data_IF_140368341580
#
_entry.id   IF_140368341580
#
_cell.length_a   1.000
_cell.length_b   1.000
_cell.length_c   1.000
_cell.angle_alpha   90.00
_cell.angle_beta   90.00
_cell.angle_gamma   90.00
#
_symmetry.space_group_name_H-M   'P 1'
#
loop_
_entity.id
_entity.type
_entity.pdbx_description
1 polymer ?
#
# COMPACT_ATOMS: atom_id res chain seq x y z
N UNK A 1 -5.21 -37.33 -5.83
CA UNK A 1 -6.56 -36.82 -5.95
C UNK A 1 -7.57 -37.28 -4.62
N UNK A 2 -6.92 -37.36 -3.41
CA UNK A 2 -7.61 -37.38 -2.31
C UNK A 2 -7.65 -35.82 -1.30
N UNK A 3 -6.74 -35.05 -1.76
CA UNK A 3 -6.99 -33.80 -1.22
C UNK A 3 -7.86 -33.12 -1.56
N UNK A 4 -8.31 -33.30 -3.09
CA UNK A 4 -9.96 -32.66 -3.20
C UNK A 4 -11.07 -33.07 -2.10
N UNK A 5 -11.16 -34.53 -1.88
CA UNK A 5 -12.49 -34.86 -1.58
C UNK A 5 -12.43 -34.42 -0.02
N UNK A 6 -11.44 -34.26 0.97
CA UNK A 6 -10.97 -33.75 1.91
C UNK A 6 -11.67 -31.92 2.13
N UNK A 7 -11.10 -31.87 0.91
CA UNK A 7 -11.42 -30.06 1.22
C UNK A 7 -12.64 -30.07 1.20
N UNK A 8 -13.80 -30.36 0.36
CA UNK A 8 -15.07 -30.55 -0.28
C UNK A 8 -15.69 -30.72 1.16
N UNK A 9 -15.35 -31.79 1.65
CA UNK A 9 -15.87 -32.53 3.22
C UNK A 9 -16.08 -31.37 4.17
N UNK A 10 -14.83 -30.74 4.08
CA UNK A 10 -14.58 -29.31 5.22
C UNK A 10 -15.29 -28.27 4.73
N UNK A 11 -15.16 -27.87 3.41
CA UNK A 11 -16.40 -26.90 3.01
C UNK A 11 -17.72 -27.37 2.75
N UNK A 12 -18.06 -28.25 3.05
CA UNK A 12 -19.76 -28.91 3.33
C UNK A 12 -20.04 -28.55 4.33
N UNK A 13 -18.98 -29.28 5.49
CA UNK A 13 -19.47 -29.11 7.04
C UNK A 13 -18.69 -28.47 7.95
N UNK A 14 -19.52 -26.98 7.88
CA UNK A 14 -19.36 -25.95 9.16
C UNK A 14 -18.30 -26.49 9.87
N UNK A 15 -19.82 -27.06 11.10
CA UNK A 15 -19.13 -27.71 12.61
C UNK A 15 -17.66 -27.65 12.55
N UNK A 16 -17.36 -27.93 11.41
CA UNK A 16 -15.56 -28.45 11.33
C UNK A 16 -14.67 -27.48 10.85
N UNK A 17 -15.03 -26.34 11.20
CA UNK A 17 -14.38 -25.55 11.64
C UNK A 17 -13.80 -25.02 13.01
N UNK A 18 -15.07 -25.50 13.91
CA UNK A 18 -14.58 -25.49 15.26
C UNK A 18 -13.37 -26.49 15.75
N UNK A 19 -13.51 -27.58 15.37
CA UNK A 19 -12.47 -28.69 15.41
C UNK A 19 -10.92 -28.33 14.75
N UNK A 20 -10.84 -27.37 13.73
CA UNK A 20 -9.85 -26.73 13.51
C UNK A 20 -9.21 -25.71 14.38
N UNK A 21 -10.08 -25.17 14.81
CA UNK A 21 -10.11 -24.27 15.96
C UNK A 21 -9.07 -24.59 17.58
N UNK A 22 -10.42 -26.00 17.81
CA UNK A 22 -9.82 -26.95 19.15
C UNK A 22 -8.02 -27.43 18.47
N UNK A 23 -7.98 -27.96 17.27
CA UNK A 23 -6.52 -28.07 16.92
C UNK A 23 -5.42 -27.04 17.36
N UNK A 24 -5.81 -25.73 16.82
CA UNK A 24 -4.59 -25.06 17.16
C UNK A 24 -4.58 -24.73 18.61
N UNK A 25 -4.85 -24.85 19.30
CA UNK A 25 -4.61 -25.04 20.70
C UNK A 25 -4.07 -26.18 21.25
N UNK A 26 -3.26 -26.51 20.78
CA UNK A 26 -1.55 -27.46 21.13
C UNK A 26 -0.51 -26.71 21.28
N UNK A 27 0.24 -27.30 22.09
CA UNK A 27 1.64 -27.35 22.57
C UNK A 27 2.40 -27.83 20.91
N UNK A 28 1.72 -28.66 20.50
CA UNK A 28 2.99 -29.30 19.48
C UNK A 28 2.89 -28.65 18.19
N UNK A 29 3.89 -27.19 17.94
CA UNK A 29 4.14 -26.88 16.39
C UNK A 29 3.69 -27.68 15.91
N UNK A 30 4.02 -29.06 14.74
CA UNK A 30 3.89 -29.86 13.67
C UNK A 30 2.26 -29.97 13.45
N UNK A 31 1.90 -29.92 15.23
CA UNK A 31 0.22 -30.20 14.72
C UNK A 31 -0.35 -28.77 13.77
N UNK A 32 0.04 -27.24 14.55
CA UNK A 32 -0.62 -26.25 14.19
C UNK A 32 0.24 -25.73 13.23
N UNK A 33 1.21 -26.60 12.68
CA UNK A 33 2.14 -25.70 10.94
C UNK A 33 0.90 -26.60 9.77
N UNK A 34 0.63 -28.01 10.27
CA UNK A 34 -0.50 -28.79 9.47
C UNK A 34 -1.48 -28.12 9.41
N UNK A 35 -2.17 -27.94 10.39
CA UNK A 35 -3.85 -26.97 10.39
C UNK A 35 -3.56 -25.66 9.93
N UNK A 36 -2.68 -24.96 9.77
CA UNK A 36 -2.12 -23.63 9.06
C UNK A 36 -1.98 -23.89 7.36
N UNK A 37 -1.29 -25.11 7.46
CA UNK A 37 -1.33 -25.70 5.53
C UNK A 37 -2.70 -25.64 5.30
N UNK A 38 -3.76 -26.57 5.71
CA UNK A 38 -4.55 -26.94 6.14
C UNK A 38 -5.86 -25.59 5.68
N UNK A 39 -5.40 -24.42 6.47
CA UNK A 39 -6.27 -23.32 6.17
C UNK A 39 -5.53 -22.49 4.73
N UNK A 40 -4.39 -22.24 4.45
CA UNK A 40 -4.18 -22.07 3.48
C UNK A 40 -5.02 -22.69 2.14
N UNK A 41 -4.53 -24.05 1.99
CA UNK A 41 -5.44 -24.85 0.79
C UNK A 41 -7.06 -24.46 1.18
N UNK A 42 -7.98 -24.35 1.97
CA UNK A 42 -8.99 -24.00 2.39
C UNK A 42 -9.03 -22.45 1.82
N UNK A 43 -8.22 -21.41 1.99
CA UNK A 43 -8.66 -20.34 1.22
C UNK A 43 -8.25 -20.48 -0.14
N UNK A 44 -7.49 -20.85 -1.13
CA UNK A 44 -6.88 -21.00 -1.98
C UNK A 44 -8.04 -21.71 -3.10
N UNK A 45 -8.53 -22.74 -2.54
CA UNK A 45 -9.34 -23.63 -2.77
C UNK A 45 -11.13 -22.96 -3.59
N UNK A 46 -11.70 -22.17 -3.11
CA UNK A 46 -12.77 -21.24 -3.23
C UNK A 46 -13.31 -20.43 -2.23
N UNK A 47 -14.65 -19.73 -2.47
CA UNK A 47 -15.10 -18.75 -1.37
C UNK A 47 -15.44 -19.31 -0.11
N UNK A 48 -15.86 -20.76 -0.26
CA UNK A 48 -16.83 -21.32 1.00
C UNK A 48 -15.56 -21.88 1.92
N UNK A 49 -14.25 -22.11 1.24
CA UNK A 49 -13.10 -22.50 2.44
C UNK A 49 -11.93 -21.51 2.92
N UNK A 50 -12.49 -20.50 2.03
CA UNK A 50 -11.58 -18.77 2.59
C UNK A 50 -12.75 -18.58 3.54
N UNK A 51 -13.94 -18.82 3.89
CA UNK A 51 -14.85 -18.28 4.43
C UNK A 51 -14.84 -19.17 5.71
N UNK A 52 -14.54 -20.82 5.64
CA UNK A 52 -14.21 -21.64 6.84
C UNK A 52 -12.98 -21.23 7.30
N UNK A 53 -11.80 -20.91 6.49
CA UNK A 53 -10.41 -20.60 7.08
C UNK A 53 -10.93 -19.37 8.17
N UNK A 54 -11.70 -18.18 7.87
CA UNK A 54 -12.07 -17.13 8.91
C UNK A 54 -12.33 -17.62 9.55
N UNK A 55 -13.80 -18.37 9.23
CA UNK A 55 -14.81 -19.15 10.06
C UNK A 55 -13.63 -19.41 11.87
N UNK A 56 -12.58 -20.58 11.12
CA UNK A 56 -11.49 -21.12 12.01
C UNK A 56 -11.34 -20.38 12.75
N UNK A 57 -10.54 -18.94 12.28
CA UNK A 57 -10.14 -18.52 13.24
C UNK A 57 -10.99 -17.79 14.35
N UNK A 58 -12.48 -17.17 13.87
CA UNK A 58 -12.85 -16.65 14.59
C UNK A 58 -13.59 -17.74 15.67
N UNK A 59 -13.70 -19.11 15.67
CA UNK A 59 -13.91 -19.70 17.18
C UNK A 59 -12.53 -19.99 17.65
N UNK A 60 -11.64 -19.75 16.95
CA UNK A 60 -10.22 -19.88 17.76
C UNK A 60 -9.84 -18.32 18.83
N UNK A 61 -10.34 -17.69 18.44
CA UNK A 61 -10.61 -15.95 18.94
C UNK A 61 -11.34 -15.99 20.50
N UNK A 62 -13.05 -16.71 20.31
CA UNK A 62 -14.08 -17.36 21.18
C UNK A 62 -13.23 -17.85 22.18
N UNK A 63 -12.26 -18.69 21.63
CA UNK A 63 -12.12 -20.41 22.43
C UNK A 63 -10.86 -19.37 23.44
N UNK A 64 -9.79 -18.69 22.96
CA UNK A 64 -9.11 -17.80 23.83
C UNK A 64 -9.23 -16.52 23.87
N UNK A 65 -10.62 -16.13 24.53
CA UNK A 65 -11.17 -14.73 24.93
C UNK A 65 -10.24 -13.76 23.97
N UNK A 66 -10.16 -13.78 22.80
CA UNK A 66 -8.89 -12.84 22.46
C UNK A 66 -9.79 -11.84 21.69
N UNK A 67 -9.41 -10.45 21.50
CA UNK A 67 -10.24 -9.51 20.84
C UNK A 67 -10.13 -9.60 19.64
N UNK A 68 -8.92 -9.81 18.90
CA UNK A 68 -9.19 -10.04 16.99
C UNK A 68 -8.96 -11.17 16.69
N UNK A 69 -9.28 -12.07 15.60
CA UNK A 69 -9.02 -13.42 15.16
C UNK A 69 -7.88 -13.58 14.38
N UNK A 70 -6.94 -12.50 13.74
CA UNK A 70 -5.90 -12.34 13.28
C UNK A 70 -4.88 -12.68 13.93
N UNK A 71 -5.02 -12.71 15.16
CA UNK A 71 -4.39 -12.10 16.54
C UNK A 71 -3.51 -13.79 16.32
N UNK A 72 -3.78 -14.68 16.28
CA UNK A 72 -2.75 -16.10 16.86
C UNK A 72 -2.25 -15.89 15.83
N UNK A 73 -2.12 -15.70 14.24
CA UNK A 73 -1.38 -15.96 13.21
C UNK A 73 0.02 -15.00 14.04
N UNK A 74 -0.48 -13.77 14.23
CA UNK A 74 0.89 -12.64 14.84
C UNK A 74 1.57 -13.04 15.59
N UNK A 75 0.84 -13.65 16.98
CA UNK A 75 1.15 -14.69 18.03
C UNK A 75 2.49 -15.67 18.14
N UNK A 76 2.00 -16.88 16.99
CA UNK A 76 2.70 -17.76 16.63
C UNK A 76 3.35 -17.56 15.54
N UNK A 77 3.86 -16.46 14.84
CA UNK A 77 4.98 -15.62 14.28
C UNK A 77 5.82 -15.10 14.95
N UNK A 78 5.78 -14.52 15.61
CA UNK A 78 6.40 -13.90 16.75
C UNK A 78 6.92 -14.87 17.77
N UNK A 79 6.42 -16.02 18.20
CA UNK A 79 7.19 -17.30 19.13
C UNK A 79 7.79 -18.54 18.48
N UNK A 80 7.26 -18.82 16.98
CA UNK A 80 7.80 -19.40 16.38
C UNK A 80 9.60 -19.23 15.70
N UNK A 81 10.60 -20.08 16.28
CA UNK A 81 11.94 -20.47 15.88
C UNK A 81 12.13 -21.12 15.12
N UNK A 82 11.75 -21.90 14.50
CA UNK A 82 11.73 -22.83 13.15
C UNK A 82 11.08 -22.10 12.26
N UNK A 83 12.22 -21.73 11.04
CA UNK A 83 11.82 -20.90 9.98
C UNK A 83 10.73 -21.98 8.97
N UNK A 84 11.03 -22.98 8.72
CA UNK A 84 10.13 -24.15 8.17
C UNK A 84 8.30 -23.60 8.60
N UNK A 85 8.17 -23.24 9.96
CA UNK A 85 6.52 -23.04 10.65
C UNK A 85 6.67 -21.67 10.46
N UNK A 86 7.39 -20.66 10.26
CA UNK A 86 7.87 -19.16 9.86
C UNK A 86 6.75 -19.04 8.34
N UNK A 87 7.67 -20.10 7.51
CA UNK A 87 6.96 -20.06 5.87
C UNK A 87 5.56 -20.64 6.06
N UNK A 88 5.36 -21.10 6.69
CA UNK A 88 4.42 -22.06 6.49
C UNK A 88 2.64 -20.79 7.35
N UNK A 89 3.44 -20.07 8.32
CA UNK A 89 2.56 -19.08 8.71
C UNK A 89 2.37 -17.56 7.98
N UNK A 90 3.11 -17.44 7.01
CA UNK A 90 3.50 -16.21 6.26
C UNK A 90 2.80 -16.59 4.98
N UNK A 91 2.89 -18.01 4.36
CA UNK A 91 1.83 -18.67 3.25
C UNK A 91 0.59 -18.27 3.66
N UNK A 92 -0.09 -18.93 4.94
CA UNK A 92 -1.19 -18.34 5.56
C UNK A 92 -1.43 -17.19 5.31
N UNK A 93 -0.66 -16.20 5.77
CA UNK A 93 -1.01 -14.87 5.84
C UNK A 93 -1.42 -14.57 4.40
N UNK A 94 -0.76 -14.71 3.55
CA UNK A 94 -0.65 -14.05 2.10
C UNK A 94 -1.89 -14.88 1.66
N UNK A 95 -2.40 -16.35 1.72
CA UNK A 95 -3.27 -17.13 1.59
C UNK A 95 -4.56 -16.52 2.00
N UNK A 96 -4.76 -15.61 2.82
CA UNK A 96 -5.89 -15.01 3.58
C UNK A 96 -5.88 -13.67 2.27
N UNK A 97 -4.94 -12.83 2.42
CA UNK A 97 -5.10 -11.73 1.73
C UNK A 97 -4.89 -11.74 0.05
N UNK A 98 -4.37 -12.66 -0.49
CA UNK A 98 -4.37 -13.03 -1.93
C UNK A 98 -5.77 -13.56 -2.14
N UNK A 99 -6.31 -14.18 -1.53
CA UNK A 99 -7.41 -15.13 -2.01
C UNK A 99 -9.09 -14.22 -2.39
N UNK A 100 -8.78 -13.26 -1.57
CA UNK A 100 -9.74 -12.37 -1.93
C UNK A 100 -9.85 -11.34 -3.12
N UNK A 101 -10.56 -11.16 -3.99
CA UNK A 101 -10.92 -10.66 -5.50
C UNK A 101 -10.70 -9.45 -5.17
N UNK A 102 -11.73 -8.74 -4.24
CA UNK A 102 -11.88 -7.40 -3.87
C UNK A 102 -11.05 -6.56 -3.21
N UNK A 103 -10.77 -5.33 -3.86
CA UNK A 103 -9.19 -4.71 -3.53
C UNK A 103 -9.59 -3.95 -2.23
N UNK A 104 -10.92 -4.36 -1.83
CA UNK A 104 -10.88 -3.02 -0.33
C UNK A 104 -11.22 -4.01 0.32
N UNK A 105 -11.16 -5.17 0.63
CA UNK A 105 -11.59 -6.29 1.39
C UNK A 105 -9.34 -6.69 1.59
N UNK A 106 -8.97 -7.26 0.42
CA UNK A 106 -7.64 -7.12 0.32
C UNK A 106 -6.79 -6.28 1.52
N UNK A 107 -7.16 -4.83 1.11
CA UNK A 107 -6.46 -3.85 2.02
C UNK A 107 -7.05 -3.94 3.55
N UNK A 108 -8.46 -4.46 3.35
CA UNK A 108 -8.97 -3.96 4.96
C UNK A 108 -8.25 -5.21 5.57
N UNK A 109 -7.84 -6.89 5.46
CA UNK A 109 -7.58 -7.50 6.29
C UNK A 109 -5.58 -7.05 6.17
N UNK A 110 -5.20 -6.99 5.07
CA UNK A 110 -4.06 -6.60 5.76
C UNK A 110 -3.99 -5.23 6.20
N UNK A 111 -4.50 -4.62 6.71
CA UNK A 111 -4.91 -3.32 7.51
C UNK A 111 -4.78 -4.07 9.02
N UNK A 112 -5.53 -4.75 9.20
CA UNK A 112 -6.11 -5.77 10.38
C UNK A 112 -4.79 -6.28 10.86
N UNK A 113 -4.01 -6.63 10.06
CA UNK A 113 -2.85 -7.45 10.08
C UNK A 113 -1.62 -6.76 11.07
N UNK A 114 -1.37 -5.35 9.80
CA UNK A 114 -0.56 -4.21 10.20
C UNK A 114 -0.75 -3.63 11.69
N UNK A 115 -2.48 -3.07 12.25
CA UNK A 115 -2.72 -3.27 13.35
C UNK A 115 -2.68 -3.85 14.70
N UNK A 116 -2.29 -5.53 14.12
CA UNK A 116 -1.97 -6.39 15.35
C UNK A 116 -0.11 -6.36 15.27
N UNK A 117 0.76 -4.79 14.55
CA UNK A 117 2.05 -4.79 14.57
C UNK A 117 2.83 -6.05 13.93
N UNK A 118 2.02 -6.89 12.68
CA UNK A 118 2.81 -7.48 11.88
C UNK A 118 4.03 -6.62 11.12
N UNK A 119 4.43 -5.82 10.78
CA UNK A 119 5.46 -5.27 9.97
C UNK A 119 6.41 -5.07 10.62
N UNK A 120 6.53 -4.72 11.84
CA UNK A 120 8.12 -5.14 12.49
C UNK A 120 8.32 -6.42 12.84
N UNK A 121 7.97 -7.41 12.86
CA UNK A 121 7.49 -8.98 12.94
C UNK A 121 8.11 -9.19 11.56
N UNK A 122 7.64 -8.98 10.33
CA UNK A 122 7.75 -9.33 8.81
C UNK A 122 9.66 -8.70 8.73
N UNK A 123 9.52 -7.77 9.17
CA UNK A 123 11.07 -7.07 9.49
C UNK A 123 12.35 -7.82 10.06
N UNK A 124 11.94 -8.73 11.43
CA UNK A 124 12.99 -9.96 12.14
C UNK A 124 13.22 -10.62 11.10
N UNK A 125 11.97 -10.88 10.39
CA UNK A 125 11.98 -12.26 9.29
C UNK A 125 12.94 -12.24 8.51
N UNK A 126 12.88 -10.89 7.88
CA UNK A 126 13.73 -10.57 6.68
C UNK A 126 15.25 -10.72 7.25
N UNK A 127 15.81 -9.88 8.02
CA UNK A 127 17.24 -10.15 8.97
C UNK A 127 17.23 -11.53 9.51
N UNK A 128 16.77 -12.37 9.52
CA UNK A 128 17.30 -13.65 10.54
C UNK A 128 16.75 -14.45 8.97
N UNK A 129 16.14 -14.48 7.95
CA UNK A 129 15.74 -15.53 6.89
C UNK A 129 16.75 -15.28 5.79
N UNK A 130 18.25 -14.77 5.94
CA UNK A 130 19.31 -14.45 5.39
C UNK A 130 19.51 -16.38 4.87
N UNK A 131 19.46 -16.88 3.43
CA UNK A 131 19.94 -17.60 3.10
C UNK A 131 18.56 -18.62 2.84
N UNK A 132 17.48 -18.21 3.44
CA UNK A 132 16.08 -19.54 3.05
C UNK A 132 15.47 -19.02 1.89
N UNK A 133 15.56 -19.62 0.49
CA UNK A 133 14.91 -19.41 -0.27
C UNK A 133 13.41 -19.12 -0.38
N UNK A 134 12.46 -20.48 0.44
CA UNK A 134 11.51 -19.96 0.27
C UNK A 134 10.87 -18.86 1.18
N UNK A 135 11.10 -18.63 2.34
CA UNK A 135 10.74 -17.59 3.30
C UNK A 135 10.55 -16.00 2.49
N UNK A 136 12.19 -16.26 2.00
CA UNK A 136 12.01 -15.03 1.35
C UNK A 136 11.23 -14.85 0.28
N UNK A 137 10.79 -16.00 -0.50
CA UNK A 137 9.36 -15.64 -1.67
C UNK A 137 8.20 -15.23 -0.80
N UNK A 138 7.75 -15.97 0.22
CA UNK A 138 6.38 -15.89 1.00
C UNK A 138 6.68 -13.93 1.21
N UNK A 139 7.75 -13.76 1.56
CA UNK A 139 7.91 -12.26 2.01
C UNK A 139 8.00 -11.40 0.65
N UNK A 140 8.48 -11.82 -0.48
CA UNK A 140 8.27 -10.66 -1.38
C UNK A 140 7.17 -10.82 -2.17
N UNK A 141 6.36 -12.14 -1.93
CA UNK A 141 5.25 -11.92 -2.20
C UNK A 141 3.95 -10.90 -1.65
N UNK A 142 4.29 -10.94 -0.45
CA UNK A 142 3.48 -9.98 0.67
C UNK A 142 3.75 -8.53 -0.09
N UNK A 143 5.11 -8.22 -0.20
CA UNK A 143 5.55 -6.64 -0.93
C UNK A 143 5.08 -6.20 -2.05
N UNK A 144 5.22 -7.39 -2.94
CA UNK A 144 4.63 -7.57 -4.45
C UNK A 144 2.79 -7.35 -4.21
N UNK A 145 2.39 -8.13 -3.51
CA UNK A 145 0.99 -7.52 -3.54
C UNK A 145 0.40 -6.51 -2.81
N UNK A 146 1.05 -6.11 -1.87
CA UNK A 146 1.04 -4.64 -1.22
C UNK A 146 0.98 -3.67 -2.29
N UNK A 147 2.33 -3.30 -3.43
CA UNK A 147 2.98 -2.26 -4.08
C UNK A 147 1.15 -2.51 -4.92
N UNK A 148 0.97 -3.90 -5.54
CA UNK A 148 -0.19 -3.65 -6.98
C UNK A 148 -1.25 -3.31 -6.02
N UNK A 149 -1.63 -3.50 -5.05
CA UNK A 149 -2.74 -2.93 -3.96
C UNK A 149 -2.57 -1.78 -4.03
N UNK A 150 -1.79 -1.25 -3.72
CA UNK A 150 -1.35 0.39 -3.76
C UNK A 150 -1.81 1.25 -5.11
N UNK A 151 -0.97 0.88 -6.19
CA UNK A 151 -0.79 1.13 -7.79
C UNK A 151 -2.46 1.07 -8.04
N UNK A 152 -2.99 -0.41 -8.20
CA UNK A 152 -4.48 -0.32 -8.52
C UNK A 152 -5.19 1.11 -7.55
N UNK A 153 -4.93 0.94 -6.16
CA UNK A 153 -5.93 2.45 -5.85
C UNK A 153 -5.66 3.86 -6.27
N UNK A 154 -4.15 3.68 -6.72
CA UNK A 154 -3.66 5.42 -7.09
C UNK A 154 -4.36 5.14 -8.84
N UNK A 155 -4.11 3.92 -9.70
CA UNK A 155 -4.87 4.16 -10.75
C UNK A 155 -6.24 4.07 -11.13
N UNK A 156 -7.10 3.61 -10.16
CA UNK A 156 -8.62 3.15 -9.75
C UNK A 156 -8.94 4.72 -9.65
N UNK A 157 -9.22 6.04 -10.65
CA UNK A 157 -9.71 7.10 -10.57
C UNK A 157 -10.71 7.87 -10.08
N UNK A 158 -12.08 6.78 -9.63
CA UNK A 158 -13.11 7.41 -9.28
C UNK A 158 -13.50 6.48 -8.08
N UNK A 159 -13.08 6.14 -6.61
CA UNK A 159 -13.75 5.91 -5.94
C UNK A 159 -13.25 6.08 -4.54
N UNK A 160 -12.98 7.66 -4.64
CA UNK A 160 -13.13 8.38 -2.95
C UNK A 160 -14.86 8.26 -2.79
N UNK A 161 -15.24 7.30 -2.22
CA UNK A 161 -16.41 7.16 -1.52
C UNK A 161 -17.00 8.34 -0.85
N UNK A 162 -17.24 9.27 -1.56
CA UNK A 162 -17.86 10.08 -0.47
C UNK A 162 -18.88 10.29 0.31
N UNK A 163 -19.72 8.66 0.58
CA UNK A 163 -20.10 8.70 1.73
C UNK A 163 -19.37 8.06 3.13
N UNK A 164 -18.04 8.04 2.80
CA UNK A 164 -17.15 7.67 3.76
C UNK A 164 -15.98 8.98 3.95
N UNK A 165 -16.56 9.53 5.44
CA UNK A 165 -15.62 10.57 5.61
C UNK A 165 -14.12 9.75 5.91
N UNK A 166 -13.62 8.60 6.04
CA UNK A 166 -11.89 8.60 6.09
C UNK A 166 -11.40 8.44 4.55
N UNK A 167 -12.03 7.69 3.38
CA UNK A 167 -11.78 8.23 2.31
C UNK A 167 -11.62 9.38 1.53
N UNK A 168 -12.57 10.48 1.88
CA UNK A 168 -12.45 11.61 1.76
C UNK A 168 -11.76 12.17 2.58
N UNK A 169 -10.76 11.88 3.82
CA UNK A 169 -9.96 12.46 4.94
C UNK A 169 -8.46 12.22 4.16
N UNK A 170 -8.40 11.00 3.66
CA UNK A 170 -6.95 10.02 3.15
C UNK A 170 -6.98 10.88 1.22
N UNK A 171 -8.50 10.72 0.80
CA UNK A 171 -8.09 11.38 -0.67
C UNK A 171 -7.17 12.96 -0.78
N UNK A 172 -7.90 13.98 0.19
CA UNK A 172 -7.35 15.44 0.75
C UNK A 172 -5.96 15.34 1.31
N UNK A 173 -5.54 14.18 2.56
CA UNK A 173 -4.11 14.32 2.57
C UNK A 173 -3.12 13.73 1.36
N UNK A 174 -3.75 12.78 0.59
CA UNK A 174 -2.74 12.21 -0.74
C UNK A 174 -2.33 13.86 -1.36
N UNK A 175 -3.78 14.30 -1.61
CA UNK A 175 -3.77 15.54 -2.56
C UNK A 175 -2.95 16.75 -1.94
N UNK A 176 -3.08 17.04 -0.25
CA UNK A 176 -2.19 17.79 0.15
C UNK A 176 -0.96 17.98 0.60
N UNK A 177 -0.43 16.13 1.14
CA UNK A 177 0.97 15.72 1.21
C UNK A 177 2.18 16.67 0.52
N UNK A 178 3.02 16.56 0.85
CA UNK A 178 4.59 17.77 0.54
C UNK A 178 4.22 18.65 -0.28
N UNK A 179 3.52 19.61 0.14
CA UNK A 179 2.22 20.52 -1.07
C UNK A 179 2.53 21.71 0.34
N UNK A 180 2.71 23.21 0.27
CA UNK A 180 2.51 24.57 1.34
C UNK A 180 1.11 24.19 1.99
N UNK A 181 0.12 23.39 1.12
CA UNK A 181 -1.63 23.46 1.27
C UNK A 181 -1.63 22.30 2.40
N UNK A 182 -0.61 21.45 2.95
CA UNK A 182 -0.48 20.49 3.91
C UNK A 182 -0.65 21.32 5.50
N UNK A 183 0.06 22.40 5.93
CA UNK A 183 -0.04 23.54 6.53
C UNK A 183 -1.47 24.21 6.98
N UNK A 184 -2.80 24.59 5.99
CA UNK A 184 -3.28 25.28 6.57
C UNK A 184 -4.46 23.76 5.97
N UNK A 185 -4.09 22.62 6.16
CA UNK A 185 -5.24 21.41 5.73
C UNK A 185 -5.31 20.97 7.50
N UNK A 186 -3.80 20.99 7.81
CA UNK A 186 -3.59 20.33 9.37
C UNK A 186 -4.80 21.34 10.15
N UNK A 187 -4.56 22.47 10.48
CA UNK A 187 -4.65 24.03 10.64
C UNK A 187 -6.45 23.74 10.89
N UNK A 188 -6.98 23.39 9.58
CA UNK A 188 -8.60 23.16 9.81
C UNK A 188 -9.15 21.83 10.59
N UNK A 189 -8.34 20.94 10.17
CA UNK A 189 -8.40 20.09 10.77
C UNK A 189 -8.75 19.92 12.45
N UNK A 190 -7.39 20.77 13.01
CA UNK A 190 -6.97 21.10 14.48
C UNK A 190 -8.17 22.18 14.56
N UNK A 191 -9.01 22.72 14.54
CA UNK A 191 -9.86 23.99 14.69
C UNK A 191 -11.75 23.17 14.46
N UNK A 192 -11.61 21.91 13.66
CA UNK A 192 -13.14 20.90 13.67
C UNK A 192 -12.68 20.23 14.92
N UNK A 193 -11.29 19.91 15.95
CA UNK A 193 -11.74 18.91 16.67
C UNK A 193 -11.57 19.62 17.70
N UNK A 194 -12.00 20.86 17.64
CA UNK A 194 -11.98 22.07 18.90
C UNK A 194 -13.51 21.94 19.46
N UNK A 195 -14.66 21.89 18.35
CA UNK A 195 -15.69 21.76 18.39
C UNK A 195 -16.15 20.68 19.54
N UNK A 196 -17.07 21.16 20.84
CA UNK A 196 -17.14 19.99 21.35
C UNK A 196 -18.79 19.90 21.33
N UNK A 197 -19.52 17.85 20.93
CA UNK A 197 -20.30 17.94 20.60
C UNK A 197 -22.02 18.13 21.34
N UNK A 198 -21.01 18.24 23.18
CA UNK A 198 -22.13 18.52 23.96
C UNK A 198 -23.04 19.90 23.99
N UNK A 199 -21.90 20.66 23.46
CA UNK A 199 -22.57 22.78 23.46
C UNK A 199 -23.84 22.31 22.26
N UNK A 200 -24.78 23.28 22.48
CA UNK A 200 -26.06 23.16 21.83
C UNK A 200 -25.41 24.42 20.55
N UNK A 201 -24.34 25.31 20.70
CA UNK A 201 -23.85 25.84 19.53
C UNK A 201 -22.98 24.98 18.67
N UNK A 202 -22.45 23.50 18.71
CA UNK A 202 -21.73 23.04 17.96
C UNK A 202 -22.32 22.59 16.74
N UNK A 203 -23.86 22.54 16.75
CA UNK A 203 -24.26 22.42 15.52
C UNK A 203 -24.95 23.61 14.41
N UNK A 204 -24.63 24.52 15.26
CA UNK A 204 -24.72 26.45 14.16
C UNK A 204 -23.06 26.26 13.89
N UNK A 205 -21.89 25.89 14.79
CA UNK A 205 -20.29 26.12 14.11
C UNK A 205 -20.51 25.16 13.23
N UNK A 206 -20.59 23.61 12.86
CA UNK A 206 -20.89 22.89 12.15
C UNK A 206 -21.95 23.09 10.67
N UNK A 207 -22.56 23.51 10.57
CA UNK A 207 -23.41 24.37 9.85
C UNK A 207 -22.88 25.50 9.24
N UNK A 208 -22.20 26.28 9.75
CA UNK A 208 -21.71 27.77 9.39
C UNK A 208 -20.51 27.29 8.99
N UNK A 209 -19.64 26.11 9.04
CA UNK A 209 -18.32 25.84 8.40
C UNK A 209 -18.68 25.61 7.24
N UNK A 210 -19.53 24.13 7.27
CA UNK A 210 -19.91 23.95 5.87
C UNK A 210 -20.74 25.01 4.71
N UNK A 211 -21.40 25.37 5.00
CA UNK A 211 -21.32 26.71 4.35
C UNK A 211 -20.46 27.51 4.02
N UNK A 212 -19.56 27.87 5.01
CA UNK A 212 -18.14 28.75 4.49
C UNK A 212 -17.10 28.19 3.71
N UNK A 213 -17.07 26.71 3.87
CA UNK A 213 -16.02 25.96 3.19
C UNK A 213 -16.57 25.88 1.89
N UNK A 214 -18.28 25.64 1.66
CA UNK A 214 -18.69 25.29 0.35
C UNK A 214 -18.60 26.53 -0.05
N UNK A 215 -18.59 27.64 0.14
CA UNK A 215 -18.63 29.21 -0.91
C UNK A 215 -17.06 29.72 -0.83
N UNK A 216 -16.22 28.81 -0.04
CA UNK A 216 -14.67 28.88 -0.09
C UNK A 216 -14.19 28.46 -1.78
N UNK A 217 -14.50 26.82 -1.75
CA UNK A 217 -14.85 26.46 -3.20
C UNK A 217 -15.27 26.98 -4.36
N UNK A 218 -16.13 28.09 -4.28
CA UNK A 218 -16.01 28.72 -5.61
C UNK A 218 -16.32 30.01 -5.88
N UNK A 219 -14.86 30.41 -4.96
CA UNK A 219 -13.92 31.24 -5.42
C UNK A 219 -13.22 31.41 -6.66
N UNK A 220 -12.97 32.54 -7.55
CA UNK A 220 -12.76 32.97 -8.51
C UNK A 220 -11.48 34.15 -8.64
N UNK A 221 -11.47 34.65 -7.27
CA UNK A 221 -11.01 35.48 -7.22
C UNK A 221 -10.22 36.16 -5.37
N UNK A 222 -9.00 36.81 -5.49
CA UNK A 222 -8.92 37.58 -4.32
C UNK A 222 -10.08 38.60 -3.90
N UNK A 223 -10.84 39.37 -4.58
CA UNK A 223 -12.16 40.09 -4.04
C UNK A 223 -12.89 39.33 -3.60
N UNK A 224 -13.22 37.86 -4.38
CA UNK A 224 -14.41 37.15 -3.18
C UNK A 224 -14.42 36.79 -2.07
N UNK A 225 -12.32 36.21 -1.94
CA UNK A 225 -12.44 35.37 -0.54
C UNK A 225 -12.37 36.54 0.59
N UNK A 226 -12.20 38.28 -0.03
CA UNK A 226 -12.39 39.08 0.81
C UNK A 226 -13.52 39.77 1.30
N UNK A 227 -14.52 39.23 0.39
CA UNK A 227 -16.02 39.74 0.63
C UNK A 227 -16.95 38.51 1.53
N UNK A 228 -16.16 37.34 1.70
CA UNK A 228 -16.69 36.05 2.27
C UNK A 228 -15.91 36.14 3.67
N UNK A 229 -14.84 36.84 3.71
CA UNK A 229 -14.58 36.87 4.96
C UNK A 229 -15.20 38.23 5.92
N UNK A 230 -15.51 39.32 5.03
CA UNK A 230 -16.29 40.64 5.91
C UNK A 230 -17.36 40.63 6.91
N UNK A 231 -17.05 41.04 8.18
CA UNK A 231 -18.34 40.91 8.91
C UNK A 231 -19.16 41.97 7.97
N UNK A 232 -20.57 41.81 8.10
CA UNK A 232 -21.62 42.88 8.22
C UNK A 232 -21.67 44.08 8.77
N UNK A 233 -20.24 44.86 9.34
CA UNK A 233 -19.93 45.68 10.00
C UNK A 233 -20.76 47.25 9.40
N UNK A 234 -21.78 47.54 9.89
CA UNK A 234 -22.46 48.55 9.50
C UNK A 234 -22.00 49.79 8.88
N UNK A 235 -22.32 49.72 7.49
CA UNK A 235 -21.61 50.27 6.98
C UNK A 235 -23.27 51.93 6.84
N UNK A 236 -23.13 52.69 7.41
CA UNK A 236 -23.50 54.01 7.13
C UNK A 236 -23.70 54.13 5.92
N UNK A 237 -24.91 54.42 5.09
CA UNK A 237 -25.51 54.40 4.21
C UNK A 237 -24.85 56.26 3.87
N UNK A 238 -24.07 56.17 2.89
CA UNK A 238 -24.04 57.69 2.35
C UNK A 238 -24.46 57.24 0.37
N UNK A 239 -25.47 57.45 0.00
CA UNK A 239 -25.80 57.80 -1.39
C UNK A 239 -25.44 59.22 -1.48
N UNK A 240 -25.04 59.64 -2.95
CA UNK A 240 -24.97 60.69 -2.80
C UNK A 240 -26.16 61.55 -4.30
N UNK A 241 -27.06 62.53 -3.67
CA UNK A 241 -27.40 63.79 -4.50
C UNK A 241 -28.37 64.60 -3.97
N UNK A 242 -28.16 65.87 -3.85
CA UNK A 242 -29.10 66.66 -4.13
C UNK A 242 -30.58 67.32 -3.47
N UNK A 243 -30.71 68.24 -2.71
CA UNK A 243 -32.19 68.95 -2.90
C UNK A 243 -32.55 69.38 -1.12
N UNK A 244 -32.17 70.86 -1.22
CA UNK A 244 -33.09 71.42 -0.26
C UNK A 244 -33.12 71.71 1.30
N UNK A 245 -32.72 72.27 1.79
CA UNK A 245 -33.37 73.71 3.12
C UNK A 245 -34.19 72.70 4.04
N UNK A 246 -33.84 72.81 5.11
CA UNK A 246 -34.42 73.62 6.12
C UNK A 246 -33.93 73.24 7.84
N UNK A 247 -33.61 74.32 7.91
CA UNK A 247 -33.18 74.57 10.17
C UNK A 247 -34.08 73.52 10.84
N UNK A 248 -32.73 72.92 12.06
CA UNK A 248 -32.86 73.64 13.48
C UNK A 248 -31.82 73.13 14.30
N UNK A 249 -31.74 73.52 15.34
CA UNK A 249 -30.99 74.02 16.33
C UNK A 249 -31.23 72.50 17.43
N UNK A 250 -30.09 71.72 17.71
CA UNK A 250 -30.27 71.64 18.97
C UNK A 250 -29.12 70.80 19.61
N UNK A 251 -28.20 71.52 20.51
CA UNK A 251 -27.37 71.00 21.82
C UNK A 251 -26.57 69.93 22.06
N UNK A 252 -25.46 70.10 22.06
CA UNK A 252 -24.36 69.11 22.42
C UNK A 252 -24.36 68.27 23.71
N UNK A 253 -24.03 67.37 24.06
CA UNK A 253 -23.11 67.01 25.36
C UNK A 253 -22.44 65.56 25.09
N UNK A 254 -21.16 65.56 25.34
CA UNK A 254 -20.39 64.25 25.26
C UNK A 254 -20.30 63.44 25.68
N UNK A 255 -19.96 62.19 25.97
CA UNK A 255 -19.93 61.29 27.21
C UNK A 255 -18.61 60.73 27.49
N UNK A 256 -17.90 60.35 28.41
CA UNK A 256 -16.47 60.51 28.85
C UNK A 256 -15.24 59.65 28.61
N UNK A 257 -14.09 60.09 28.50
CA UNK A 257 -12.87 59.14 27.81
C UNK A 257 -12.97 57.37 28.67
N UNK A 258 -12.58 56.93 28.00
CA UNK A 258 -11.97 55.83 28.24
C UNK A 258 -10.63 55.62 29.34
N UNK A 259 -10.48 54.82 29.90
CA UNK A 259 -9.22 54.24 30.97
C UNK A 259 -8.19 53.73 29.99
N UNK A 260 -6.65 54.47 30.24
CA UNK A 260 -5.59 54.31 29.65
C UNK A 260 -5.64 52.30 29.91
N UNK A 261 -4.58 51.58 28.49
CA UNK A 261 -4.23 50.42 28.50
C UNK A 261 -2.82 50.16 29.31
N UNK A 262 -2.58 49.32 29.81
CA UNK A 262 -1.86 48.27 30.60
C UNK A 262 -0.46 48.27 29.55
N UNK A 263 0.87 48.40 29.50
CA UNK A 263 2.16 48.18 28.76
C UNK A 263 2.27 46.47 28.39
N UNK A 264 2.49 46.46 27.12
CA UNK A 264 3.05 44.72 26.96
C UNK A 264 3.98 44.32 27.76
N UNK A 265 3.93 42.77 28.40
CA UNK A 265 4.53 42.27 28.95
C UNK A 265 6.54 41.91 27.88
N UNK A 266 7.33 41.65 28.40
CA UNK A 266 8.13 40.98 27.70
C UNK A 266 8.10 39.81 27.02
N UNK A 267 8.60 39.70 25.37
CA UNK A 267 8.36 38.20 24.73
C UNK A 267 9.36 37.19 25.38
N UNK A 268 8.67 36.36 25.05
CA UNK A 268 9.44 34.60 25.32
C UNK A 268 10.88 34.36 25.28
N UNK A 269 11.77 33.85 25.97
CA UNK A 269 12.95 33.48 25.48
C UNK A 269 13.17 32.63 24.33
N UNK A 270 13.85 32.29 23.48
CA UNK A 270 14.08 31.29 22.12
C UNK A 270 14.84 30.08 23.26
N UNK A 271 14.64 28.65 22.43
CA UNK A 271 14.82 27.62 22.63
C UNK A 271 15.96 27.44 22.67
N UNK A 272 16.94 26.25 23.14
CA UNK A 272 17.98 25.83 23.01
C UNK A 272 18.61 24.94 22.02
N UNK A 273 19.53 24.85 21.63
CA UNK A 273 19.84 24.08 20.11
C UNK A 273 20.10 22.80 20.78
N UNK A 274 20.04 22.02 19.80
CA UNK A 274 19.91 20.78 19.83
C UNK A 274 21.67 19.90 20.01
N UNK A 275 21.35 18.87 21.04
CA UNK A 275 22.37 18.39 21.43
C UNK A 275 23.13 17.31 20.33
N UNK A 276 24.88 17.27 20.12
CA UNK A 276 24.97 16.36 19.10
C UNK A 276 25.42 14.70 19.31
N UNK A 277 25.42 14.34 18.33
CA UNK A 277 25.11 12.32 18.39
C UNK A 277 26.32 11.73 18.78
N UNK A 278 26.21 11.16 20.19
CA UNK A 278 27.02 10.34 20.24
C UNK A 278 28.24 9.89 19.25
N UNK A 279 29.80 9.26 18.94
CA UNK A 279 30.07 8.60 18.28
C UNK A 279 29.93 7.37 18.07
N UNK A 280 29.82 6.79 17.15
CA UNK A 280 29.61 5.20 17.10
C UNK A 280 30.75 4.43 17.92
N UNK A 281 30.74 3.13 18.01
CA UNK A 281 31.65 2.33 19.40
C UNK A 281 32.47 1.46 18.07
N UNK A 282 34.10 1.40 18.48
CA UNK A 282 35.30 1.13 17.96
C UNK A 282 34.34 -0.76 17.89
N UNK A 283 34.50 -1.43 16.44
CA UNK A 283 34.55 -2.71 16.44
C UNK A 283 35.96 -3.74 17.06
N UNK A 284 35.54 -4.78 17.47
CA UNK A 284 36.46 -5.82 18.12
C UNK A 284 37.19 -6.40 16.84
N UNK A 285 38.02 -6.19 17.18
CA UNK A 285 39.06 -7.33 16.10
C UNK A 285 38.87 -8.55 15.92
N UNK A 286 38.68 -9.28 15.65
CA UNK A 286 38.84 -10.81 14.97
C UNK A 286 40.15 -11.32 14.71
N UNK A 287 41.04 -12.72 15.21
CA UNK A 287 42.06 -13.04 14.87
C UNK A 287 41.81 -13.88 13.57
N UNK A 288 42.99 -13.68 12.34
CA UNK A 288 43.29 -14.26 11.62
C UNK A 288 43.39 -16.09 11.86
N UNK A 289 42.46 -16.92 10.91
CA UNK A 289 42.82 -17.97 10.93
C UNK A 289 42.74 -18.09 8.99
N UNK A 290 43.81 -18.85 8.59
CA UNK A 290 43.76 -19.13 7.13
C UNK A 290 43.51 -19.93 6.51
N UNK A 291 42.53 -19.96 5.29
CA UNK A 291 41.90 -21.31 4.87
C UNK A 291 43.09 -21.43 3.55
N UNK A 292 42.86 -23.14 3.43
CA UNK A 292 44.02 -23.57 2.70
C UNK A 292 43.53 -23.15 1.02
N UNK A 293 44.44 -23.38 -0.03
CA UNK A 293 44.58 -22.46 -1.61
C UNK A 293 43.56 -23.34 -2.64
N UNK A 294 43.42 -22.94 -3.13
CA UNK A 294 42.38 -23.80 -4.94
C UNK A 294 43.54 -24.36 -5.88
N UNK A 295 42.62 -25.34 -6.51
CA UNK A 295 43.12 -25.76 -7.12
C UNK A 295 43.56 -25.54 -8.60
N UNK A 296 44.13 -25.55 -10.08
CA UNK A 296 44.52 -25.27 -11.12
C UNK A 296 43.22 -25.05 -11.87
N UNK A 297 43.46 -23.79 -12.40
CA UNK A 297 42.62 -23.69 -14.03
C UNK A 297 43.21 -24.68 -15.00
N UNK A 298 42.16 -25.30 -16.27
CA UNK A 298 43.00 -25.62 -17.37
C UNK A 298 42.47 -24.90 -18.29
N UNK A 299 42.92 -24.49 -19.08
CA UNK A 299 42.92 -23.60 -20.53
C UNK A 299 42.38 -24.52 -21.56
N UNK A 300 41.32 -23.88 -22.35
CA UNK A 300 41.35 -24.26 -23.24
C UNK A 300 42.42 -23.98 -24.74
N UNK A 301 42.33 -24.65 -25.88
CA UNK A 301 43.50 -24.13 -26.75
C UNK A 301 42.90 -23.44 -27.76
N UNK A 302 43.59 -22.63 -28.56
CA UNK A 302 44.16 -21.41 -28.97
C UNK A 302 43.59 -21.38 -30.48
N UNK A 303 42.67 -20.84 -30.96
CA UNK A 303 42.26 -20.11 -32.11
C UNK A 303 43.08 -19.35 -33.16
N UNK A 304 43.07 -19.64 -34.16
CA UNK A 304 44.52 -19.15 -35.00
C UNK A 304 43.54 -17.82 -35.49
N UNK A 305 43.95 -16.68 -35.50
CA UNK A 305 43.95 -15.25 -36.09
C UNK A 305 43.63 -15.42 -37.61
N UNK A 306 43.35 -14.61 -38.31
CA UNK A 306 43.47 -14.18 -39.85
C UNK A 306 43.29 -12.90 -39.80
N UNK A 307 43.87 -11.55 -39.98
CA UNK A 307 43.77 -10.29 -40.01
C UNK A 307 43.65 -9.67 -41.17
N UNK A 308 42.38 -8.20 -41.17
CA UNK A 308 42.40 -7.58 -42.25
C UNK A 308 41.12 -6.99 -42.42
N UNK A 309 40.80 -5.53 -42.24
CA UNK A 309 41.55 -4.65 -42.71
C UNK A 309 41.02 -3.10 -42.03
N UNK A 310 41.85 -2.05 -42.07
CA UNK A 310 41.31 -0.61 -41.25
C UNK A 310 40.69 0.14 -42.57
N UNK A 311 39.43 0.94 -42.26
CA UNK A 311 39.28 2.67 -42.88
C UNK A 311 38.85 3.41 -42.06
N UNK A 312 39.22 4.17 -41.78
CA UNK A 312 38.94 5.67 -41.52
C UNK A 312 37.70 6.34 -40.87
N UNK A 313 37.69 7.22 -40.31
CA UNK A 313 36.85 8.36 -39.56
C UNK A 313 35.89 8.65 -40.24
N UNK A 314 34.64 9.01 -39.60
CA UNK A 314 32.90 9.85 -40.45
C UNK A 314 32.27 9.58 -39.05
N UNK A 315 31.87 10.57 -38.42
CA UNK A 315 30.90 11.11 -37.12
C UNK A 315 29.73 10.42 -37.72
N UNK A 316 29.60 8.92 -36.91
CA UNK A 316 27.89 8.80 -36.77
C UNK A 316 27.63 9.09 -35.29
N UNK A 317 26.20 9.84 -35.90
CA UNK A 317 25.04 9.57 -35.32
C UNK A 317 24.24 8.63 -34.85
N UNK A 318 24.28 7.99 -33.41
CA UNK A 318 23.92 6.66 -33.23
C UNK A 318 22.35 6.71 -32.94
N UNK A 319 21.53 6.17 -32.96
CA UNK A 319 20.05 6.40 -32.57
C UNK A 319 19.95 5.84 -31.17
N UNK A 320 19.26 6.23 -30.44
CA UNK A 320 19.23 6.19 -29.10
C UNK A 320 18.96 4.58 -28.40
N UNK A 321 18.63 3.31 -29.31
CA UNK A 321 18.64 2.16 -28.90
C UNK A 321 20.07 1.37 -29.02
N UNK A 322 21.20 2.00 -28.97
CA UNK A 322 22.59 1.32 -28.76
C UNK A 322 23.19 1.74 -27.21
N UNK A 323 22.49 2.23 -26.92
CA UNK A 323 22.90 2.56 -25.18
C UNK A 323 22.46 1.85 -24.33
N UNK A 324 22.50 0.13 -24.74
CA UNK A 324 21.59 -1.16 -24.08
C UNK A 324 23.24 -1.05 -22.85
N UNK A 325 22.71 -1.22 -21.84
CA UNK A 325 23.88 -1.42 -20.99
C UNK A 325 24.27 -3.20 -20.81
N UNK A 326 25.70 -3.20 -21.20
CA UNK A 326 25.98 -4.49 -21.14
C UNK A 326 25.73 -5.70 -19.59
N UNK A 327 25.02 -6.43 -19.83
CA UNK A 327 24.30 -7.09 -18.45
C UNK A 327 25.30 -8.02 -17.85
N UNK A 328 25.68 -7.42 -16.37
CA UNK A 328 26.37 -7.84 -15.65
C UNK A 328 26.71 -9.39 -15.22
N UNK A 329 26.00 -10.13 -15.64
CA UNK A 329 25.85 -11.63 -15.11
C UNK A 329 25.55 -12.06 -17.01
N UNK A 330 26.26 -13.09 -17.17
CA UNK A 330 25.80 -14.06 -18.36
C UNK A 330 24.46 -14.51 -18.26
N UNK A 331 23.30 -14.00 -18.93
CA UNK A 331 22.38 -14.52 -18.92
C UNK A 331 22.00 -15.96 -19.38
N UNK A 332 21.21 -16.93 -19.15
CA UNK A 332 21.43 -18.17 -19.53
C UNK A 332 21.04 -18.07 -21.08
N UNK A 333 21.53 -18.60 -22.05
CA UNK A 333 20.98 -19.10 -23.38
C UNK A 333 19.73 -19.45 -23.39
N UNK A 334 18.43 -19.18 -24.15
CA UNK A 334 17.34 -19.86 -24.03
C UNK A 334 17.61 -20.90 -25.14
N UNK A 335 17.41 -22.17 -25.13
CA UNK A 335 18.00 -23.26 -26.26
C UNK A 335 16.64 -23.21 -26.80
N UNK A 336 16.28 -22.58 -27.60
CA UNK A 336 14.68 -22.74 -28.60
C UNK A 336 14.97 -24.41 -29.14
N UNK A 337 13.95 -25.34 -28.79
CA UNK A 337 13.74 -26.64 -29.63
C UNK A 337 12.55 -26.75 -30.09
N UNK A 338 12.92 -27.04 -31.25
CA UNK A 338 11.70 -27.30 -32.00
C UNK A 338 10.86 -28.92 -31.44
N UNK A 339 9.31 -28.11 -31.32
CA UNK A 339 8.57 -29.51 -30.65
C UNK A 339 8.47 -30.11 -32.14
N UNK A 340 8.70 -31.82 -31.67
CA UNK A 340 8.06 -32.33 -32.81
C UNK A 340 6.67 -32.66 -32.75
N UNK A 341 5.96 -32.53 -33.88
CA UNK A 341 4.56 -32.68 -34.48
C UNK A 341 4.02 -33.54 -33.74
N UNK A 342 4.85 -34.79 -33.46
CA UNK A 342 3.80 -35.98 -32.92
C UNK A 342 3.33 -35.90 -31.77
N UNK A 343 4.13 -34.84 -30.75
CA UNK A 343 4.12 -34.56 -29.19
C UNK A 343 3.34 -33.88 -29.37
N UNK A 344 2.91 -32.93 -30.08
CA UNK A 344 1.33 -32.11 -30.09
C UNK A 344 0.29 -32.79 -30.93
N UNK A 345 0.37 -33.18 -32.02
CA UNK A 345 -1.21 -33.52 -32.79
C UNK A 345 -1.55 -34.73 -31.85
N UNK A 346 -2.34 -35.51 -31.36
CA UNK A 346 -3.10 -36.37 -30.86
C UNK A 346 -3.50 -36.64 -29.23
N UNK A 347 -1.98 -35.38 -28.49
CA UNK A 347 -2.05 -35.74 -27.00
C UNK A 347 -2.81 -34.61 -26.12
N UNK A 348 -3.58 -34.62 -25.22
CA UNK A 348 -4.10 -33.76 -24.23
C UNK A 348 -2.62 -32.79 -23.51
N UNK A 349 -2.28 -31.83 -24.40
CA UNK A 349 -1.70 -30.38 -24.44
C UNK A 349 -2.40 -29.26 -24.31
N UNK A 350 -1.36 -28.40 -24.07
CA UNK A 350 -1.85 -26.71 -24.14
C UNK A 350 -2.35 -26.70 -25.61
N UNK A 351 -1.85 -26.79 -26.38
CA UNK A 351 -1.83 -26.69 -27.87
C UNK A 351 -2.98 -27.50 -28.52
N UNK A 352 -3.25 -28.56 -28.07
CA UNK A 352 -4.58 -29.48 -28.32
C UNK A 352 -5.78 -28.60 -27.63
N UNK A 353 -5.38 -27.79 -26.14
CA UNK A 353 -6.76 -27.46 -25.88
C UNK A 353 -7.24 -25.82 -26.69
N UNK A 354 -6.00 -25.34 -26.79
CA UNK A 354 -6.35 -24.05 -27.44
C UNK A 354 -6.87 -24.38 -28.81
N UNK A 355 -6.11 -25.53 -29.52
CA UNK A 355 -6.88 -25.43 -30.89
C UNK A 355 -8.28 -25.91 -30.62
N UNK A 356 -9.08 -26.43 -29.78
CA UNK A 356 -10.28 -27.15 -29.43
C UNK A 356 -11.06 -25.76 -29.18
N UNK A 357 -10.30 -24.75 -28.78
CA UNK A 357 -11.38 -23.73 -27.71
C UNK A 357 -11.67 -22.91 -28.92
N UNK A 358 -10.86 -22.89 -30.02
CA UNK A 358 -11.26 -21.69 -30.83
C UNK A 358 -11.40 -22.69 -32.24
N UNK A 359 -11.84 -24.08 -32.09
CA UNK A 359 -12.65 -25.18 -33.31
C UNK A 359 -13.91 -24.24 -33.96
N UNK A 360 -14.17 -23.24 -33.15
CA UNK A 360 -15.38 -22.20 -33.82
C UNK A 360 -15.42 -21.19 -34.08
N UNK A 361 -14.23 -20.62 -33.87
CA UNK A 361 -13.60 -19.16 -33.69
C UNK A 361 -13.92 -18.31 -35.21
N UNK A 362 -14.53 -17.28 -35.47
CA UNK A 362 -15.32 -16.88 -36.96
C UNK A 362 -13.91 -16.29 -37.45
N UNK A 363 -12.31 -16.63 -36.97
CA UNK A 363 -10.75 -15.95 -37.06
C UNK A 363 -10.83 -16.36 -38.73
N UNK A 364 -11.14 -15.56 -39.34
CA UNK A 364 -10.61 -15.94 -41.19
C UNK A 364 -9.27 -15.73 -40.78
N UNK A 365 -8.83 -16.60 -41.91
CA UNK A 365 -7.10 -17.24 -42.09
C UNK A 365 -6.87 -15.68 -42.18
N UNK A 366 -5.67 -15.58 -40.90
CA UNK A 366 -5.17 -14.31 -40.78
C UNK A 366 -4.25 -14.63 -41.78
N UNK A 367 -3.97 -13.25 -43.40
CA UNK A 367 -3.53 -13.21 -44.17
C UNK A 367 -2.13 -12.96 -43.87
N UNK A 368 -1.37 -13.96 -43.72
CA UNK A 368 0.39 -13.31 -43.36
C UNK A 368 0.86 -12.72 -44.35
N UNK A 369 0.29 -12.73 -45.85
CA UNK A 369 1.24 -11.62 -46.80
C UNK A 369 0.97 -9.78 -46.03
N UNK A 370 -0.56 -9.80 -45.47
CA UNK A 370 -0.99 -8.41 -44.86
C UNK A 370 0.07 -8.11 -43.43
N UNK A 371 0.49 -8.90 -42.79
CA UNK A 371 1.41 -9.09 -41.62
C UNK A 371 2.89 -8.65 -42.18
N UNK A 372 3.31 -9.00 -43.47
CA UNK A 372 4.78 -8.73 -43.40
C UNK A 372 4.87 -7.38 -44.11
N UNK A 373 4.00 -6.60 -44.61
CA UNK A 373 3.77 -5.55 -45.06
C UNK A 373 3.80 -4.35 -44.05
N UNK A 374 4.08 -4.82 -43.09
CA UNK A 374 3.81 -3.03 -41.96
C UNK A 374 5.56 -2.97 -41.11
#
# INVERSE_FOLDING_TARGET
MESRFGLDYIVDNPEYTGKLAAALDTSNVTVKKQVFELLSALCVYNSDGYERALDALEHYKKLKCARYRLKVVVEELQAATAVDYQTALVAFLNCLIISTADLKERIRIRNEFIGLKLLPVLNELRRSARGVAELGVQLDVFDEQRESDEAQVLHSPHQVDLSSHLDVFYAILRQVADTPQEIPFLSILQHLLRIDPREAVSDIIWDTAERLVHRATLLEGKEDATRLLRSPSLQSHKQPLCGSRKQSLNTSVPPPPPPPLAPPGPPPPPPPPPLAPPPPPCAPSQPSMGGPPPPPLLNPPVTTKIPSESVDSGQNVVLPQQETPTPRAKMKTINWNKIPNNKVVGKHNIWSLVARSHQHSPMADLDWDEMEGL
#
